data_IF_049516424064
#
_entry.id   IF_049516424064
#
_cell.length_a   1.000
_cell.length_b   1.000
_cell.length_c   1.000
_cell.angle_alpha   90.00
_cell.angle_beta   90.00
_cell.angle_gamma   90.00
#
_symmetry.space_group_name_H-M   'P 1'
#
loop_
_entity.id
_entity.type
_entity.pdbx_description
1 polymer ?
#
# COMPACT_ATOMS: atom_id res chain seq x y z
N UNK A 1 37.87 25.47 12.36
CA UNK A 1 36.23 25.10 11.17
C UNK A 1 36.13 26.40 11.25
N UNK A 2 35.85 27.34 10.21
CA UNK A 2 35.45 28.63 10.19
C UNK A 2 33.88 28.60 10.09
N UNK A 3 33.14 28.97 11.25
CA UNK A 3 31.45 29.19 11.39
C UNK A 3 31.35 30.36 10.50
N UNK A 4 30.46 29.72 9.07
CA UNK A 4 30.49 31.42 8.17
C UNK A 4 29.22 31.76 9.23
N UNK A 5 29.17 33.38 9.32
CA UNK A 5 28.36 33.89 9.66
C UNK A 5 27.52 34.62 8.92
N UNK A 6 26.06 34.66 8.93
CA UNK A 6 25.39 34.93 7.68
C UNK A 6 25.85 36.27 7.79
N UNK A 7 25.67 37.33 6.51
CA UNK A 7 25.69 38.50 6.24
C UNK A 7 24.70 39.30 7.18
N UNK A 8 24.45 40.67 7.58
CA UNK A 8 23.54 41.35 7.91
C UNK A 8 22.29 41.35 7.05
N UNK A 9 22.63 41.13 5.74
CA UNK A 9 21.11 41.44 4.91
C UNK A 9 20.71 40.01 4.92
N UNK A 10 21.23 38.91 5.15
CA UNK A 10 20.83 37.47 5.39
C UNK A 10 20.25 37.01 6.47
N UNK A 11 20.69 37.92 7.71
CA UNK A 11 19.81 37.64 8.88
C UNK A 11 18.60 38.31 8.96
N UNK A 12 18.50 39.89 8.07
CA UNK A 12 17.27 40.55 8.09
C UNK A 12 16.19 39.71 7.23
N UNK A 13 16.52 39.01 5.90
CA UNK A 13 15.96 38.44 5.40
C UNK A 13 15.35 36.82 6.25
N UNK A 14 16.42 36.26 6.79
CA UNK A 14 15.63 35.10 7.69
C UNK A 14 14.59 35.46 9.12
N UNK A 15 15.21 36.88 9.82
CA UNK A 15 13.89 37.49 10.35
C UNK A 15 12.60 37.75 9.88
N UNK A 16 12.58 38.31 8.76
CA UNK A 16 11.40 38.87 8.35
C UNK A 16 10.47 37.81 7.55
N UNK A 17 11.44 36.69 6.71
CA UNK A 17 10.60 35.74 6.84
C UNK A 17 10.38 34.50 8.10
N UNK A 18 10.88 34.55 9.20
CA UNK A 18 10.53 34.15 10.21
C UNK A 18 9.34 35.04 10.74
N UNK A 19 9.02 36.50 10.78
CA UNK A 19 8.44 37.28 11.12
C UNK A 19 6.97 37.04 10.09
N UNK A 20 7.41 36.63 8.93
CA UNK A 20 6.11 36.39 8.50
C UNK A 20 5.32 35.18 8.47
N UNK A 21 6.21 34.12 9.37
CA UNK A 21 5.81 32.73 8.88
C UNK A 21 4.67 32.98 10.83
N UNK A 22 5.23 33.58 11.52
CA UNK A 22 4.76 34.06 12.81
C UNK A 22 3.20 34.78 12.58
N UNK A 23 3.01 35.49 11.95
CA UNK A 23 1.99 36.03 11.27
C UNK A 23 0.88 35.39 10.40
N UNK A 24 1.76 34.14 9.60
CA UNK A 24 0.69 33.39 9.21
C UNK A 24 0.10 32.53 9.30
N UNK A 25 0.24 31.97 11.32
CA UNK A 25 -0.01 30.52 11.60
C UNK A 25 -1.11 30.94 12.24
N UNK A 26 -1.93 31.86 12.34
CA UNK A 26 -3.24 31.81 13.00
C UNK A 26 -4.35 31.80 11.98
N UNK A 27 -4.90 31.01 11.01
CA UNK A 27 -5.35 30.60 10.46
C UNK A 27 -6.78 30.35 11.72
N UNK A 28 -7.80 30.67 12.04
CA UNK A 28 -8.99 30.63 12.73
C UNK A 28 -9.24 28.96 12.64
N UNK A 29 -8.69 28.55 13.73
CA UNK A 29 -9.85 27.46 13.85
C UNK A 29 -11.13 27.71 14.19
N UNK A 30 -11.93 27.13 13.36
CA UNK A 30 -13.39 26.86 13.13
C UNK A 30 -13.97 26.97 14.96
N UNK A 31 -14.59 27.96 15.46
CA UNK A 31 -14.84 28.06 16.58
C UNK A 31 -16.46 26.80 17.04
N UNK A 32 -15.87 26.12 18.16
CA UNK A 32 -17.05 24.93 18.19
C UNK A 32 -18.57 25.73 17.88
N UNK A 33 -18.79 26.63 18.02
CA UNK A 33 -20.21 27.48 17.69
C UNK A 33 -20.65 27.37 16.04
N UNK A 34 -19.32 27.75 15.19
CA UNK A 34 -19.83 27.17 13.69
C UNK A 34 -19.79 26.02 13.29
N UNK A 35 -19.88 25.17 13.59
CA UNK A 35 -19.76 23.88 13.58
C UNK A 35 -21.02 23.13 13.50
N UNK A 36 -21.74 22.29 12.76
CA UNK A 36 -22.82 21.51 12.79
C UNK A 36 -22.90 20.37 13.71
N UNK A 37 -23.54 19.45 13.28
CA UNK A 37 -23.72 18.01 13.94
C UNK A 37 -22.49 17.15 13.22
N UNK A 38 -22.42 16.59 14.78
CA UNK A 38 -20.76 15.32 14.27
C UNK A 38 -21.78 14.27 13.22
N UNK A 39 -21.17 13.99 12.48
CA UNK A 39 -21.29 12.95 11.22
C UNK A 39 -19.95 11.86 10.69
N UNK A 40 -20.31 11.07 10.30
CA UNK A 40 -19.66 9.67 10.00
C UNK A 40 -19.14 10.45 8.28
N UNK A 41 -17.60 9.47 7.99
CA UNK A 41 -17.11 9.74 7.22
C UNK A 41 -15.91 8.68 7.14
N UNK A 42 -15.65 9.24 5.57
CA UNK A 42 -14.29 8.14 4.98
C UNK A 42 -13.42 9.55 4.48
N UNK A 43 -11.77 8.79 5.06
CA UNK A 43 -11.14 10.05 4.20
C UNK A 43 -10.76 9.63 3.12
N UNK A 44 -10.84 10.23 2.13
CA UNK A 44 -10.74 10.70 0.72
C UNK A 44 -9.35 10.35 0.42
N UNK A 45 -8.49 11.58 0.68
CA UNK A 45 -7.57 11.98 0.62
C UNK A 45 -7.19 13.05 1.80
N UNK A 46 -5.51 13.09 1.97
CA UNK A 46 -5.23 13.67 2.67
C UNK A 46 -3.63 15.01 2.72
N UNK A 47 -4.16 16.25 2.67
CA UNK A 47 -3.15 17.41 2.12
C UNK A 47 -2.70 17.94 3.24
N UNK A 48 -1.71 17.77 3.52
CA UNK A 48 -1.04 18.30 5.00
C UNK A 48 -1.73 18.17 6.37
N UNK A 49 -2.56 19.36 6.68
CA UNK A 49 -3.17 19.61 7.42
C UNK A 49 -4.82 19.66 6.65
N UNK A 50 -5.00 18.76 5.80
CA UNK A 50 -6.27 19.37 5.27
C UNK A 50 -6.78 17.81 5.14
N UNK A 51 -7.98 16.86 5.21
CA UNK A 51 -8.24 15.62 4.62
C UNK A 51 -9.39 16.15 3.81
N UNK A 52 -9.88 15.30 2.33
CA UNK A 52 -11.31 15.38 2.04
C UNK A 52 -11.61 14.08 2.00
N UNK A 53 -12.93 14.65 3.09
CA UNK A 53 -13.92 13.46 3.93
C UNK A 53 -15.24 13.44 2.81
N UNK A 54 -15.38 12.33 2.74
CA UNK A 54 -16.94 12.23 2.33
C UNK A 54 -17.74 11.58 3.37
N UNK A 55 -18.87 12.47 3.21
CA UNK A 55 -20.25 11.83 4.13
C UNK A 55 -21.25 10.43 3.38
N UNK A 56 -21.54 10.56 4.60
CA UNK A 56 -22.57 9.26 3.95
C UNK A 56 -23.44 9.30 2.72
N UNK A 57 -24.25 10.75 2.52
CA UNK A 57 -24.52 11.14 0.83
C UNK A 57 -23.46 10.70 -0.18
N UNK A 58 -22.35 10.57 0.00
CA UNK A 58 -21.41 10.55 -1.05
C UNK A 58 -20.78 11.95 -1.06
N UNK A 59 -20.91 13.11 -0.80
CA UNK A 59 -20.69 14.21 -1.06
C UNK A 59 -18.68 14.20 -0.20
N UNK A 60 -18.08 15.26 -0.65
CA UNK A 60 -16.66 15.01 -0.81
C UNK A 60 -16.69 16.74 0.29
N UNK A 61 -15.97 16.80 1.15
CA UNK A 61 -16.06 17.65 1.85
C UNK A 61 -14.70 17.99 2.35
N UNK A 62 -14.21 19.25 1.54
CA UNK A 62 -12.65 19.78 2.32
C UNK A 62 -12.82 20.11 4.04
N UNK A 63 -11.76 19.23 4.80
CA UNK A 63 -11.95 19.54 6.60
C UNK A 63 -10.46 19.93 6.96
N UNK A 64 -10.26 20.77 8.04
CA UNK A 64 -9.61 20.60 8.45
C UNK A 64 -8.97 19.36 9.77
N UNK A 65 -8.13 19.49 10.00
CA UNK A 65 -7.46 18.23 10.78
C UNK A 65 -7.16 18.83 12.16
N UNK A 66 -8.54 18.39 12.94
CA UNK A 66 -7.83 18.45 14.76
C UNK A 66 -6.42 18.44 15.32
N UNK A 67 -5.87 19.39 16.02
CA UNK A 67 -4.06 19.06 16.31
C UNK A 67 -4.19 17.87 17.27
N UNK A 68 -5.02 17.33 17.63
CA UNK A 68 -5.06 16.23 18.39
C UNK A 68 -4.72 14.93 17.98
N UNK A 69 -5.34 15.04 16.72
CA UNK A 69 -4.91 13.62 15.83
C UNK A 69 -4.17 13.36 15.83
N UNK A 70 -3.03 12.91 15.78
CA UNK A 70 -1.37 12.63 15.23
C UNK A 70 -1.46 12.30 14.01
N UNK A 71 -2.40 11.23 13.94
CA UNK A 71 -2.22 10.31 12.41
C UNK A 71 -3.50 10.68 11.41
N UNK A 72 -3.54 10.96 10.68
CA UNK A 72 -4.74 10.37 9.59
C UNK A 72 -4.29 10.01 7.58
N UNK A 73 -4.92 9.72 7.34
CA UNK A 73 -4.39 8.65 6.26
C UNK A 73 -5.76 8.49 5.24
N UNK A 74 -5.34 7.77 4.27
CA UNK A 74 -6.48 7.62 3.58
C UNK A 74 -7.36 6.19 3.91
N UNK A 75 -8.26 6.42 3.84
CA UNK A 75 -9.59 4.87 3.96
C UNK A 75 -9.49 4.84 5.82
N UNK A 76 -8.83 6.36 6.58
CA UNK A 76 -9.81 6.20 7.73
C UNK A 76 -11.04 6.51 7.64
N UNK A 77 -11.67 6.11 8.86
CA UNK A 77 -13.51 6.42 9.15
C UNK A 77 -13.13 7.17 10.02
N UNK A 78 -13.88 8.52 10.28
CA UNK A 78 -13.92 9.92 10.88
C UNK A 78 -15.45 10.18 11.34
N UNK A 79 -14.86 10.71 12.61
CA UNK A 79 -16.21 11.70 13.01
C UNK A 79 -15.73 13.51 12.71
N UNK A 80 -16.24 14.01 11.70
CA UNK A 80 -16.44 15.12 11.44
C UNK A 80 -17.66 15.95 11.77
N UNK A 81 -17.11 17.54 11.52
CA UNK A 81 -18.16 18.31 11.90
C UNK A 81 -18.33 19.11 10.31
N UNK A 82 -19.51 19.99 9.85
CA UNK A 82 -19.20 20.72 8.94
C UNK A 82 -19.71 22.11 9.30
N UNK A 83 -18.59 23.22 8.35
CA UNK A 83 -19.25 24.43 9.04
C UNK A 83 -20.20 25.04 8.83
N UNK A 84 -21.22 25.59 9.59
CA UNK A 84 -22.19 26.19 9.96
C UNK A 84 -22.44 27.41 8.38
N UNK A 85 -21.44 27.78 8.39
CA UNK A 85 -21.52 29.20 7.25
C UNK A 85 -21.00 29.09 6.37
N UNK A 86 -21.33 28.44 5.32
CA UNK A 86 -20.87 28.97 4.38
C UNK A 86 -20.15 30.39 3.77
N UNK A 87 -18.61 30.59 4.07
CA UNK A 87 -18.76 31.72 3.70
C UNK A 87 -17.77 31.78 2.40
N UNK A 88 -18.32 32.49 1.87
CA UNK A 88 -17.36 33.02 0.17
C UNK A 88 -16.02 33.11 0.15
N UNK A 89 -15.67 32.06 -0.99
CA UNK A 89 -14.11 31.84 -0.74
C UNK A 89 -13.34 30.93 0.51
N UNK A 90 -13.98 30.60 1.31
CA UNK A 90 -13.21 29.45 2.20
C UNK A 90 -13.24 28.03 1.78
N UNK A 91 -11.92 27.88 1.38
CA UNK A 91 -12.02 26.47 0.66
C UNK A 91 -11.98 25.56 1.64
N UNK A 92 -12.33 25.79 3.21
CA UNK A 92 -12.61 24.67 3.99
C UNK A 92 -13.52 24.58 4.61
N UNK A 93 -14.90 23.19 4.89
CA UNK A 93 -16.00 23.27 4.89
C UNK A 93 -16.18 22.42 6.29
N UNK A 94 -15.24 22.12 6.94
CA UNK A 94 -15.23 21.18 8.05
C UNK A 94 -14.27 21.11 8.84
N UNK A 95 -14.03 20.50 10.09
CA UNK A 95 -13.55 19.69 10.77
C UNK A 95 -13.52 18.38 11.26
N UNK A 96 -12.35 17.47 10.62
CA UNK A 96 -12.38 16.39 11.78
C UNK A 96 -11.75 16.41 12.85
N UNK A 97 -12.53 15.68 13.42
CA UNK A 97 -12.71 15.46 15.63
C UNK A 97 -11.95 14.33 16.24
N UNK A 98 -12.32 13.40 15.42
CA UNK A 98 -11.91 11.86 15.89
C UNK A 98 -11.80 10.64 14.86
N UNK A 99 -10.58 9.62 15.01
CA UNK A 99 -10.30 8.60 14.20
C UNK A 99 -10.90 7.32 14.59
N UNK A 100 -11.86 6.31 14.06
CA UNK A 100 -11.77 5.67 14.53
C UNK A 100 -10.45 4.19 14.63
N UNK A 101 -11.23 3.17 15.37
CA UNK A 101 -9.60 2.46 15.08
C UNK A 101 -9.60 1.34 14.12
N UNK A 102 -8.50 1.14 13.61
CA UNK A 102 -8.37 0.79 12.13
C UNK A 102 -8.13 -0.58 12.41
N UNK A 103 -9.03 -1.29 11.54
CA UNK A 103 -8.50 -2.84 10.80
C UNK A 103 -7.61 -3.05 10.55
N UNK A 104 -6.69 -2.65 9.89
CA UNK A 104 -5.55 -2.66 8.80
C UNK A 104 -4.81 -1.11 8.59
N UNK A 105 -3.45 -1.26 9.07
CA UNK A 105 -2.72 -0.21 8.60
C UNK A 105 -1.42 -0.88 7.32
N UNK A 106 -1.41 0.07 6.38
CA UNK A 106 -0.39 -0.01 5.40
C UNK A 106 0.74 0.79 5.96
N UNK A 107 2.11 0.91 6.13
CA UNK A 107 3.03 1.38 6.63
C UNK A 107 4.35 1.45 5.72
N UNK A 108 4.79 2.63 5.47
CA UNK A 108 6.47 2.50 4.69
C UNK A 108 7.25 2.94 5.29
N UNK A 109 8.50 2.48 5.03
CA UNK A 109 9.48 3.01 5.83
C UNK A 109 9.95 5.29 5.75
N UNK A 110 10.06 5.68 7.11
CA UNK A 110 10.41 6.53 7.21
C UNK A 110 11.78 6.93 8.14
N UNK A 111 12.42 7.30 7.06
CA UNK A 111 13.67 8.09 7.12
C UNK A 111 14.22 8.65 8.60
N UNK A 112 13.36 8.97 9.25
CA UNK A 112 13.51 9.77 10.53
C UNK A 112 12.48 9.27 11.76
N UNK A 113 11.11 8.24 11.49
CA UNK A 113 10.99 7.86 12.97
C UNK A 113 10.47 6.79 12.58
N UNK A 114 10.82 5.75 11.54
CA UNK A 114 10.85 4.43 11.28
C UNK A 114 9.86 3.96 10.66
N UNK A 115 8.49 4.14 10.92
CA UNK A 115 7.27 3.38 10.41
C UNK A 115 6.23 4.70 10.39
N UNK A 116 6.15 4.98 8.47
CA UNK A 116 4.92 5.79 8.39
C UNK A 116 3.36 5.40 8.24
N UNK A 117 2.51 5.45 8.88
CA UNK A 117 1.14 5.04 8.05
C UNK A 117 0.95 5.56 6.62
N UNK A 118 0.38 5.00 5.35
CA UNK A 118 0.43 5.26 3.86
C UNK A 118 -1.62 5.30 3.79
N UNK A 119 -2.02 4.69 4.46
CA UNK A 119 -3.31 4.10 4.04
C UNK A 119 -3.65 2.74 5.30
N UNK A 120 -5.59 3.17 5.51
CA UNK A 120 -5.94 2.20 6.78
C UNK A 120 -7.62 1.70 6.08
N UNK A 121 -7.79 0.79 6.87
CA UNK A 121 -9.17 -0.27 6.61
C UNK A 121 -8.94 -0.54 5.19
N UNK A 122 -7.71 -1.68 4.99
CA UNK A 122 -7.78 -1.98 3.64
C UNK A 122 -8.04 -3.69 3.93
N UNK A 123 -9.35 -4.17 3.30
CA UNK A 123 -9.75 -5.38 3.39
C UNK A 123 -8.77 -6.41 2.45
N UNK A 124 -8.34 -5.95 1.51
CA UNK A 124 -7.69 -6.73 0.37
C UNK A 124 -6.66 -6.01 -0.52
N UNK A 125 -5.83 -7.47 -0.66
CA UNK A 125 -4.24 -6.85 -1.65
C UNK A 125 -5.13 -7.12 -3.16
N UNK A 126 -4.92 -6.70 -3.74
CA UNK A 126 -5.09 -7.60 -5.17
C UNK A 126 -3.68 -7.43 -5.77
N UNK A 127 -3.13 -8.61 -6.01
CA UNK A 127 -1.83 -8.95 -6.51
C UNK A 127 -1.88 -9.49 -7.73
N UNK A 128 -1.60 -8.13 -8.84
CA UNK A 128 -1.44 -8.31 -10.51
C UNK A 128 -0.51 -8.66 -10.77
N UNK A 129 -0.08 -9.59 -11.46
CA UNK A 129 0.91 -10.46 -12.01
C UNK A 129 0.31 -10.79 -13.47
N UNK A 130 1.16 -10.79 -14.58
CA UNK A 130 0.88 -10.85 -15.98
C UNK A 130 1.91 -12.28 -16.61
N UNK A 131 1.75 -12.23 -17.82
CA UNK A 131 2.71 -12.91 -18.42
C UNK A 131 3.83 -12.16 -19.34
N UNK A 132 3.30 -10.88 -19.31
CA UNK A 132 4.68 -9.96 -19.91
C UNK A 132 3.99 -8.90 -19.16
N UNK A 133 5.20 -8.40 -18.14
CA UNK A 133 6.56 -8.97 -18.08
C UNK A 133 6.69 -10.22 -17.79
N UNK A 134 7.47 -11.23 -17.69
CA UNK A 134 7.89 -12.86 -17.31
C UNK A 134 7.31 -12.79 -15.57
N UNK A 135 5.98 -13.68 -16.07
CA UNK A 135 5.42 -14.42 -14.40
C UNK A 135 6.33 -14.65 -13.64
N UNK A 136 6.51 -13.92 -12.47
CA UNK A 136 7.38 -14.27 -11.35
C UNK A 136 7.01 -14.33 -10.00
N UNK A 137 6.74 -16.03 -9.97
CA UNK A 137 6.10 -16.64 -8.63
C UNK A 137 6.96 -15.82 -7.43
N UNK A 138 8.21 -15.53 -7.46
CA UNK A 138 8.71 -15.17 -6.24
C UNK A 138 8.37 -13.67 -5.70
N UNK A 139 7.68 -12.50 -6.70
CA UNK A 139 6.95 -11.68 -6.56
C UNK A 139 6.03 -11.71 -5.58
N UNK A 140 4.89 -12.76 -6.43
CA UNK A 140 3.77 -12.73 -5.47
C UNK A 140 4.01 -13.33 -4.71
N UNK A 141 4.57 -14.38 -4.43
CA UNK A 141 5.04 -14.77 -2.78
C UNK A 141 5.68 -13.77 -1.58
N UNK A 142 5.82 -12.67 -2.13
CA UNK A 142 6.23 -11.61 -1.63
C UNK A 142 5.58 -10.81 -1.17
N UNK A 143 4.49 -10.58 -1.88
CA UNK A 143 3.57 -9.80 -1.70
C UNK A 143 2.31 -10.95 -0.84
N UNK A 144 2.19 -12.68 -0.79
CA UNK A 144 1.69 -12.87 -0.11
C UNK A 144 2.19 -13.07 1.63
N UNK A 145 3.52 -13.10 1.62
CA UNK A 145 3.85 -13.20 2.98
C UNK A 145 3.58 -11.58 3.93
N UNK A 146 3.41 -10.44 2.48
CA UNK A 146 3.04 -9.04 3.42
C UNK A 146 1.34 -9.12 3.62
N UNK A 147 0.85 -9.90 2.94
CA UNK A 147 -0.86 -10.01 2.77
C UNK A 147 -0.84 -10.72 4.28
N UNK A 148 -0.01 -12.06 4.60
CA UNK A 148 -0.30 -12.59 5.95
C UNK A 148 0.22 -12.32 7.49
N UNK A 149 1.06 -11.22 7.43
CA UNK A 149 2.14 -9.92 8.36
C UNK A 149 0.70 -8.90 8.20
N UNK A 150 0.22 -8.33 7.20
CA UNK A 150 -0.53 -7.33 7.64
C UNK A 150 -1.98 -8.07 8.21
N UNK A 151 -2.20 -9.43 8.29
CA UNK A 151 -3.96 -9.76 8.27
C UNK A 151 -4.92 -9.32 7.59
N UNK A 152 -4.42 -8.93 6.27
CA UNK A 152 -5.30 -8.36 4.88
C UNK A 152 -5.56 -9.52 3.87
N UNK A 153 -6.17 -9.99 3.01
CA UNK A 153 -6.85 -10.80 2.54
C UNK A 153 -6.02 -11.06 1.04
N UNK A 154 -5.34 -11.77 0.67
CA UNK A 154 -4.73 -11.40 -1.31
C UNK A 154 -5.70 -11.94 -1.81
N UNK A 155 -5.65 -11.24 -3.17
CA UNK A 155 -6.33 -11.69 -4.51
C UNK A 155 -5.42 -11.70 -5.24
N UNK A 156 -5.07 -12.98 -5.78
CA UNK A 156 -4.01 -13.02 -6.92
C UNK A 156 -4.85 -12.97 -8.18
N UNK A 157 -4.61 -12.18 -9.28
CA UNK A 157 -4.83 -11.75 -10.71
C UNK A 157 -3.89 -11.79 -11.57
N UNK A 158 -3.96 -12.97 -12.53
CA UNK A 158 -3.05 -13.13 -13.62
C UNK A 158 -4.06 -12.21 -14.16
N UNK A 159 -2.97 -11.23 -15.25
CA UNK A 159 -3.55 -10.40 -16.20
C UNK A 159 -2.62 -10.72 -17.53
N UNK A 160 -3.37 -9.88 -19.03
CA UNK A 160 -2.94 -10.36 -19.93
C UNK A 160 -3.18 -12.15 -20.66
N UNK A 161 -3.96 -12.29 -20.26
CA UNK A 161 -4.09 -13.55 -20.78
C UNK A 161 -4.79 -14.32 -21.80
N UNK A 162 -4.75 -12.98 -22.67
CA UNK A 162 -5.25 -13.04 -24.02
C UNK A 162 -3.95 -12.94 -24.86
N UNK A 163 -2.93 -13.29 -24.45
CA UNK A 163 -1.88 -13.54 -25.39
C UNK A 163 -0.97 -14.72 -25.29
N UNK A 164 -2.25 -15.47 -24.28
CA UNK A 164 -1.62 -17.21 -24.34
C UNK A 164 -2.17 -18.08 -25.24
N UNK A 165 -1.66 -19.04 -26.25
CA UNK A 165 -1.99 -19.97 -26.92
C UNK A 165 -2.51 -21.04 -25.62
N UNK A 166 -2.84 -22.24 -26.12
CA UNK A 166 -3.46 -22.66 -25.44
C UNK A 166 -2.66 -23.85 -25.28
N UNK A 167 -1.44 -24.14 -25.12
CA UNK A 167 -0.48 -24.41 -24.65
C UNK A 167 0.48 -23.43 -23.40
N UNK A 168 0.25 -22.40 -23.32
CA UNK A 168 0.65 -21.01 -22.50
C UNK A 168 -0.35 -21.71 -21.48
N UNK A 169 -1.46 -21.69 -21.81
CA UNK A 169 -2.50 -20.80 -20.87
C UNK A 169 -2.21 -22.75 -19.96
N UNK A 170 -1.85 -23.97 -20.39
CA UNK A 170 -1.94 -25.25 -19.46
C UNK A 170 -0.55 -25.08 -18.49
N UNK A 171 0.11 -24.32 -19.32
CA UNK A 171 1.40 -24.08 -18.16
C UNK A 171 0.98 -23.07 -17.25
N UNK A 172 0.75 -21.88 -17.65
CA UNK A 172 0.24 -20.73 -16.25
C UNK A 172 -0.28 -21.44 -15.32
N UNK A 173 -1.72 -22.52 -16.31
CA UNK A 173 -2.74 -22.98 -15.30
C UNK A 173 -1.61 -23.91 -13.60
N UNK A 174 -0.66 -24.46 -14.39
CA UNK A 174 -0.24 -25.34 -13.30
C UNK A 174 0.70 -24.58 -12.44
N UNK A 175 1.37 -23.30 -12.27
CA UNK A 175 1.87 -22.09 -11.88
C UNK A 175 0.67 -21.76 -10.95
N UNK A 176 -0.25 -21.66 -11.19
CA UNK A 176 -1.07 -20.71 -10.60
C UNK A 176 -2.00 -22.13 -9.53
N UNK A 177 -2.19 -23.36 -10.09
CA UNK A 177 -2.63 -24.51 -9.44
C UNK A 177 -1.96 -24.83 -7.70
N UNK A 178 -0.53 -23.81 -7.95
CA UNK A 178 0.48 -23.90 -6.75
C UNK A 178 -0.50 -23.06 -5.85
N UNK A 179 -0.78 -22.52 -6.17
CA UNK A 179 -1.42 -20.99 -4.53
C UNK A 179 -3.12 -20.98 -4.81
N UNK A 180 -3.54 -21.77 -5.61
CA UNK A 180 -5.13 -22.28 -5.10
C UNK A 180 -4.99 -23.68 -4.61
N UNK A 181 -4.24 -24.75 -4.55
CA UNK A 181 -3.99 -25.74 -3.62
C UNK A 181 -3.53 -25.32 -2.45
N UNK A 182 -2.91 -23.97 -1.73
CA UNK A 182 -2.85 -23.75 -0.55
C UNK A 182 -3.45 -22.94 -0.28
N UNK A 183 -5.00 -22.76 -0.49
CA UNK A 183 -6.22 -22.27 -0.73
C UNK A 183 -5.91 -20.58 -1.07
N UNK A 184 -5.72 -19.76 -1.92
CA UNK A 184 -5.35 -18.48 -2.16
C UNK A 184 -6.62 -18.30 -3.43
N UNK A 185 -7.07 -17.24 -3.72
CA UNK A 185 -8.20 -17.07 -4.69
C UNK A 185 -6.94 -16.47 -5.60
N UNK A 186 -7.54 -17.15 -7.17
CA UNK A 186 -6.74 -16.62 -7.91
C UNK A 186 -7.69 -16.34 -9.46
N UNK A 187 -7.59 -15.43 -9.91
CA UNK A 187 -8.50 -14.73 -11.18
C UNK A 187 -7.47 -14.84 -12.07
N UNK A 188 -7.73 -15.14 -13.36
CA UNK A 188 -7.79 -14.96 -14.85
C UNK A 188 -8.11 -13.91 -15.45
N UNK A 189 -7.45 -12.64 -15.88
CA UNK A 189 -8.37 -11.68 -16.41
C UNK A 189 -7.85 -11.16 -17.67
N UNK A 190 -8.19 -10.44 -19.07
CA UNK A 190 -7.49 -9.79 -19.53
C UNK A 190 -8.65 -8.34 -19.76
N UNK A 191 -7.26 -7.29 -19.15
CA UNK A 191 -8.12 -5.81 -19.41
C UNK A 191 -8.50 -5.55 -20.99
N UNK A 192 -7.80 -6.35 -21.77
CA UNK A 192 -7.75 -5.77 -23.30
C UNK A 192 -9.34 -6.54 -23.81
N UNK A 193 -9.43 -8.13 -23.47
CA UNK A 193 -10.37 -8.56 -23.85
C UNK A 193 -12.00 -8.33 -23.16
N UNK A 194 -11.59 -7.84 -21.66
CA UNK A 194 -12.40 -8.26 -20.79
C UNK A 194 -12.98 -9.51 -20.52
N UNK A 195 -12.25 -10.89 -20.82
CA UNK A 195 -12.45 -12.05 -20.01
C UNK A 195 -11.75 -11.71 -18.80
N UNK A 196 -13.24 -12.45 -17.74
CA UNK A 196 -12.55 -12.99 -16.29
C UNK A 196 -12.90 -11.24 -15.13
N UNK A 197 -12.91 -9.93 -16.16
CA UNK A 197 -13.51 -8.57 -15.24
C UNK A 197 -14.46 -8.73 -14.25
N UNK A 198 -15.99 -9.74 -15.32
CA UNK A 198 -17.16 -9.48 -14.04
C UNK A 198 -17.04 -10.28 -12.75
N UNK A 199 -16.36 -11.72 -13.07
CA UNK A 199 -15.49 -12.43 -11.56
C UNK A 199 -14.48 -11.42 -10.69
N UNK A 200 -13.93 -10.81 -11.31
CA UNK A 200 -13.10 -9.65 -10.84
C UNK A 200 -13.67 -8.89 -10.31
N UNK A 201 -14.62 -8.15 -10.68
CA UNK A 201 -15.21 -6.89 -9.81
C UNK A 201 -16.46 -7.76 -8.97
N UNK A 202 -16.97 -8.61 -9.00
CA UNK A 202 -17.11 -9.63 -7.62
C UNK A 202 -16.42 -9.90 -6.73
N UNK A 203 -15.26 -9.86 -7.12
CA UNK A 203 -14.25 -10.44 -5.82
C UNK A 203 -13.78 -8.88 -5.22
N UNK A 204 -13.93 -7.42 -5.64
CA UNK A 204 -13.68 -6.41 -5.46
C UNK A 204 -14.64 -6.10 -4.61
N UNK A 205 -16.28 -5.88 -5.06
CA UNK A 205 -17.69 -5.61 -4.49
C UNK A 205 -17.16 -5.66 -2.94
N UNK A 206 -17.79 -4.43 -2.20
CA UNK A 206 -17.88 -4.00 -1.00
C UNK A 206 -16.19 -4.15 -0.64
N UNK A 207 -15.24 -3.76 -0.48
CA UNK A 207 -13.83 -4.13 0.14
C UNK A 207 -13.39 -2.74 -0.39
N UNK A 208 -12.46 -2.43 0.40
CA UNK A 208 -11.57 -1.53 0.35
C UNK A 208 -10.28 -2.21 -0.28
N UNK A 209 -9.93 -2.14 -1.40
CA UNK A 209 -8.42 -2.50 -2.13
C UNK A 209 -7.15 -1.94 -2.11
N UNK A 210 -6.10 -2.79 -2.35
CA UNK A 210 -4.85 -2.17 -3.00
C UNK A 210 -4.59 -3.13 -3.97
N UNK A 211 -3.97 -2.36 -5.38
CA UNK A 211 -3.27 -2.72 -6.29
C UNK A 211 -1.92 -3.24 -6.12
N UNK A 212 -0.84 -4.62 -5.78
CA UNK A 212 0.25 -4.12 -6.09
C UNK A 212 0.69 -5.10 -7.32
N UNK A 213 2.12 -5.06 -7.44
CA UNK A 213 2.45 -5.77 -8.74
C UNK A 213 3.60 -4.95 -9.52
N UNK A 214 4.42 -5.39 -10.40
CA UNK A 214 5.54 -5.06 -11.03
C UNK A 214 5.03 -3.95 -12.07
N UNK A 215 6.15 -2.88 -12.72
CA UNK A 215 5.64 -2.35 -13.22
C UNK A 215 5.10 -2.87 -15.18
N UNK A 216 4.43 -2.71 -15.63
CA UNK A 216 3.85 -3.25 -17.03
C UNK A 216 2.92 -4.24 -17.09
N UNK A 217 2.80 -5.18 -15.87
CA UNK A 217 2.12 -5.99 -15.22
C UNK A 217 -0.32 -5.36 -15.98
N UNK A 218 0.06 -4.12 -16.20
CA UNK A 218 -1.47 -3.78 -16.34
C UNK A 218 -2.20 -3.02 -15.30
N UNK A 219 -2.27 -2.94 -14.31
CA UNK A 219 -2.72 -2.43 -13.03
C UNK A 219 -3.38 -1.29 -13.36
N UNK A 220 -2.67 -0.11 -13.78
CA UNK A 220 -3.73 1.10 -14.21
C UNK A 220 -4.17 0.64 -15.86
N UNK A 221 -4.57 -0.62 -16.12
CA UNK A 221 -5.43 -0.80 -17.42
C UNK A 221 -6.78 -1.49 -16.85
N UNK A 222 -6.20 -2.14 -15.75
CA UNK A 222 -7.58 -3.03 -14.60
C UNK A 222 -8.52 -1.74 -13.89
N UNK A 223 -7.64 -1.18 -13.56
CA UNK A 223 -8.27 0.25 -12.74
C UNK A 223 -9.21 1.27 -13.79
N UNK A 224 -8.56 1.30 -15.01
CA UNK A 224 -9.59 2.17 -16.10
C UNK A 224 -10.55 1.16 -16.54
N UNK A 225 -10.61 -0.22 -16.57
CA UNK A 225 -11.59 -1.15 -16.60
C UNK A 225 -12.84 -0.96 -15.37
N UNK A 226 -12.50 -0.62 -14.56
CA UNK A 226 -13.09 -0.99 -13.30
C UNK A 226 -13.92 0.58 -12.77
N UNK A 227 -13.41 1.69 -12.99
CA UNK A 227 -13.46 2.91 -12.44
C UNK A 227 -14.22 3.63 -13.78
N UNK A 228 -15.04 4.57 -12.99
CA UNK A 228 -16.11 5.60 -14.13
C UNK A 228 -14.90 6.27 -15.13
N UNK A 229 -15.67 6.34 -15.73
CA UNK A 229 -14.95 7.22 -17.35
C UNK A 229 -14.34 8.87 -16.41
N UNK A 230 -15.14 9.16 -15.53
CA UNK A 230 -14.56 10.47 -14.80
C UNK A 230 -13.65 10.42 -14.26
N UNK A 231 -12.81 9.09 -13.58
CA UNK A 231 -11.98 9.24 -12.51
C UNK A 231 -10.61 8.53 -13.35
N UNK A 232 -10.78 8.21 -14.77
CA UNK A 232 -9.87 7.83 -15.40
C UNK A 232 -9.16 8.62 -16.02
N UNK A 233 -9.49 9.89 -16.22
CA UNK A 233 -8.50 10.80 -16.74
C UNK A 233 -7.32 11.16 -15.63
N UNK A 234 -7.92 10.90 -14.12
CA UNK A 234 -7.12 11.56 -12.85
C UNK A 234 -6.04 10.57 -12.73
N UNK A 235 -6.42 9.11 -13.40
CA UNK A 235 -5.33 8.09 -13.22
C UNK A 235 -4.06 8.52 -13.87
N UNK A 236 -4.53 8.42 -15.20
CA UNK A 236 -3.88 8.56 -16.07
C UNK A 236 -3.04 9.92 -16.44
N UNK A 237 -3.28 11.39 -15.95
CA UNK A 237 -2.37 12.09 -15.32
C UNK A 237 -1.09 11.96 -14.44
N UNK A 238 -1.71 11.32 -13.44
CA UNK A 238 -1.08 10.77 -12.41
C UNK A 238 0.23 10.15 -12.88
N UNK A 239 0.42 9.34 -13.71
CA UNK A 239 1.25 8.13 -14.31
C UNK A 239 1.89 9.01 -15.16
N UNK A 240 1.58 9.61 -16.05
CA UNK A 240 2.32 10.47 -16.97
C UNK A 240 2.83 11.43 -16.34
N UNK A 241 2.80 12.36 -15.41
CA UNK A 241 3.80 13.50 -14.79
C UNK A 241 4.91 12.90 -14.16
N UNK A 242 4.85 11.27 -14.24
CA UNK A 242 5.99 10.25 -13.54
C UNK A 242 7.38 10.52 -14.58
N UNK A 243 7.37 10.96 -15.76
CA UNK A 243 8.19 10.36 -16.78
C UNK A 243 8.75 11.45 -17.82
N UNK A 244 8.97 13.01 -16.82
CA UNK A 244 9.65 14.24 -17.51
C UNK A 244 9.63 15.31 -16.49
N UNK A 245 10.35 15.53 -16.12
CA UNK A 245 10.85 16.74 -15.22
C UNK A 245 10.42 17.03 -13.51
N UNK A 246 11.26 16.83 -13.06
CA UNK A 246 11.72 17.71 -11.75
C UNK A 246 10.44 18.97 -11.11
N UNK A 247 9.57 17.76 -10.76
CA UNK A 247 8.72 18.59 -9.73
C UNK A 247 7.89 17.58 -8.54
N UNK A 248 8.29 17.51 -6.98
CA UNK A 248 8.69 16.86 -6.48
C UNK A 248 6.81 16.76 -5.65
N UNK A 249 5.89 16.83 -6.58
CA UNK A 249 4.45 16.35 -6.37
C UNK A 249 4.23 15.28 -5.72
N UNK A 250 4.26 15.33 -4.27
CA UNK A 250 4.10 14.16 -3.52
C UNK A 250 2.42 14.09 -3.48
N UNK A 251 2.35 12.97 -4.47
CA UNK A 251 1.22 12.33 -5.01
C UNK A 251 0.68 11.51 -3.65
N UNK A 252 -0.51 12.04 -2.92
CA UNK A 252 -1.11 11.63 -1.97
C UNK A 252 -1.91 10.54 -2.02
N UNK A 253 -2.00 9.77 -1.12
CA UNK A 253 -2.68 8.60 -1.78
C UNK A 253 -4.59 8.88 -1.71
N UNK A 254 -5.22 8.50 -2.45
CA UNK A 254 -6.59 8.56 -2.63
C UNK A 254 -7.51 7.14 -3.26
N UNK A 255 -8.62 7.51 -2.16
CA UNK A 255 -9.64 6.58 -2.58
C UNK A 255 -10.52 6.66 -3.85
N UNK A 256 -10.79 5.76 -4.40
CA UNK A 256 -11.73 5.86 -5.76
C UNK A 256 -12.58 4.91 -5.80
N UNK A 257 -13.72 4.87 -5.33
CA UNK A 257 -14.98 3.94 -5.88
C UNK A 257 -15.17 3.55 -7.49
N UNK A 258 -15.23 1.85 -7.71
CA UNK A 258 -15.27 1.44 -8.53
C UNK A 258 -16.99 1.19 -9.14
N UNK A 259 -17.02 1.39 -10.10
CA UNK A 259 -18.59 1.43 -10.98
C UNK A 259 -19.65 0.47 -10.66
N UNK A 260 -18.91 -0.69 -10.28
CA UNK A 260 -19.55 -1.91 -9.71
C UNK A 260 -20.14 -2.06 -8.06
N UNK A 261 -19.05 -1.21 -7.64
CA UNK A 261 -19.15 -1.30 -6.10
C UNK A 261 -17.72 -1.98 -5.61
N UNK A 262 -17.36 -1.21 -4.46
CA UNK A 262 -16.20 -1.70 -3.97
C UNK A 262 -15.40 0.02 -3.51
N UNK A 263 -14.09 -0.14 -3.50
CA UNK A 263 -13.14 1.26 -3.41
C UNK A 263 -11.48 0.45 -3.60
N UNK A 264 -10.93 1.66 -4.14
CA UNK A 264 -9.65 1.22 -4.35
C UNK A 264 -8.52 2.40 -3.62
N UNK A 265 -7.36 2.13 -3.06
CA UNK A 265 -6.70 3.19 -2.70
C UNK A 265 -5.50 2.99 -3.54
N UNK A 266 -5.24 4.34 -4.10
CA UNK A 266 -3.94 4.28 -4.76
C UNK A 266 -3.29 5.22 -4.59
N UNK A 267 -1.75 5.20 -4.61
CA UNK A 267 -0.70 6.20 -4.72
C UNK A 267 0.50 5.21 -4.77
N UNK A 268 1.64 5.70 -5.12
CA UNK A 268 2.74 5.42 -5.71
C UNK A 268 3.94 4.68 -4.40
N UNK A 269 4.03 5.44 -3.16
CA UNK A 269 3.76 4.75 -2.18
C UNK A 269 3.08 3.19 -1.47
N UNK A 270 2.11 3.22 -2.39
CA UNK A 270 1.06 1.97 -1.88
C UNK A 270 1.30 0.82 -2.69
N UNK A 271 1.75 1.29 -4.37
CA UNK A 271 1.98 0.03 -5.40
C UNK A 271 3.49 -0.75 -4.62
N UNK A 272 4.25 0.22 -3.86
CA UNK A 272 5.31 -0.71 -3.35
C UNK A 272 5.77 -1.10 -2.53
N UNK A 273 4.90 -1.26 -1.53
CA UNK A 273 4.81 -1.43 -0.26
C UNK A 273 6.06 -3.04 -0.12
N UNK A 274 6.52 -3.38 0.97
CA UNK A 274 7.67 -4.34 0.66
C UNK A 274 7.59 -4.85 1.75
N UNK A 275 8.44 -6.18 1.95
CA UNK A 275 9.00 -6.57 3.43
C UNK A 275 10.41 -5.97 3.93
N UNK A 276 10.61 -5.19 3.37
CA UNK A 276 12.01 -4.75 4.11
C UNK A 276 12.33 -4.41 6.16
N UNK A 277 11.10 -4.53 6.52
CA UNK A 277 11.00 -4.69 7.70
C UNK A 277 10.43 -5.63 8.39
N UNK A 278 10.47 -6.65 7.98
CA UNK A 278 10.17 -8.24 8.50
C UNK A 278 11.61 -8.80 8.93
N UNK A 279 11.32 -9.74 10.13
CA UNK A 279 11.84 -10.62 10.94
C UNK A 279 12.17 -11.96 9.97
N UNK A 280 13.19 -12.84 9.59
CA UNK A 280 13.11 -14.35 9.08
C UNK A 280 11.89 -15.31 9.37
N UNK A 281 11.74 -14.78 10.82
CA UNK A 281 10.48 -15.56 11.68
C UNK A 281 9.21 -15.11 11.29
N UNK A 282 8.74 -14.28 10.48
CA UNK A 282 7.60 -13.42 9.87
C UNK A 282 7.82 -13.70 8.69
N UNK A 283 8.86 -13.78 8.13
CA UNK A 283 8.73 -14.21 6.53
C UNK A 283 8.39 -16.26 6.66
N UNK A 284 8.72 -16.86 7.13
CA UNK A 284 8.67 -17.82 7.43
C UNK A 284 6.99 -17.95 8.00
N UNK A 285 6.62 -17.76 8.93
CA UNK A 285 4.96 -17.99 9.07
C UNK A 285 4.39 -17.08 8.68
N UNK A 286 4.55 -16.34 7.19
CA UNK A 286 3.96 -15.89 5.71
C UNK A 286 4.12 -16.65 5.00
N UNK A 287 4.58 -17.91 4.96
CA UNK A 287 4.46 -18.88 3.57
C UNK A 287 3.44 -19.72 4.92
N UNK A 288 1.87 -20.21 4.48
CA UNK A 288 0.93 -20.48 5.18
C UNK A 288 1.15 -22.05 5.50
N UNK A 289 1.33 -22.53 4.19
CA UNK A 289 1.51 -23.93 4.22
C UNK A 289 2.80 -24.68 5.18
N UNK A 290 3.56 -23.52 5.46
CA UNK A 290 4.60 -24.19 6.46
C UNK A 290 4.03 -24.60 7.59
N UNK A 291 3.21 -23.49 8.41
CA UNK A 291 2.62 -23.58 9.66
C UNK A 291 2.76 -24.89 10.45
N UNK A 292 1.92 -26.07 9.14
CA UNK A 292 1.78 -27.42 10.05
C UNK A 292 3.36 -27.60 10.31
N UNK A 293 4.50 -27.43 9.69
CA UNK A 293 5.84 -28.01 9.89
C UNK A 293 6.74 -27.31 10.83
N UNK A 294 6.30 -25.89 11.17
CA UNK A 294 7.12 -25.08 12.01
C UNK A 294 7.01 -25.86 13.36
N UNK A 295 8.40 -26.02 13.83
CA UNK A 295 9.08 -26.76 15.35
C UNK A 295 8.80 -28.17 14.92
N UNK A 296 8.32 -28.87 14.22
CA UNK A 296 8.95 -30.33 13.82
C UNK A 296 10.34 -30.80 13.03
N UNK A 297 11.15 -29.35 12.82
CA UNK A 297 12.45 -30.09 12.75
C UNK A 297 13.06 -30.76 14.12
N UNK A 298 14.11 -31.90 13.72
CA UNK A 298 15.10 -32.12 14.75
C UNK A 298 15.54 -31.32 15.47
N UNK A 299 16.32 -30.42 14.85
CA UNK A 299 16.84 -29.08 15.63
C UNK A 299 16.35 -27.56 15.53
N UNK A 300 16.05 -26.74 16.90
CA UNK A 300 15.54 -25.67 17.30
C UNK A 300 15.74 -24.73 16.45
N UNK A 301 17.35 -24.79 16.32
CA UNK A 301 18.02 -23.73 14.93
C UNK A 301 18.32 -23.94 13.57
N UNK A 302 17.24 -24.87 13.38
CA UNK A 302 16.64 -25.29 11.63
C UNK A 302 17.28 -23.86 11.00
N UNK A 303 17.89 -23.62 9.88
CA UNK A 303 18.15 -22.58 9.33
C UNK A 303 17.43 -22.84 8.06
N UNK A 304 16.64 -24.29 7.90
CA UNK A 304 15.87 -24.96 7.21
C UNK A 304 16.38 -25.22 6.06
N UNK A 305 17.88 -24.96 5.18
CA UNK A 305 18.72 -25.17 4.12
C UNK A 305 18.91 -26.61 3.95
N UNK A 306 20.02 -27.02 4.33
CA UNK A 306 20.63 -28.34 4.81
C UNK A 306 20.93 -29.01 5.76
N UNK A 307 19.94 -28.61 7.03
CA UNK A 307 19.92 -29.28 8.26
C UNK A 307 19.22 -30.13 8.08
N UNK A 308 19.71 -31.40 8.35
CA UNK A 308 19.74 -32.90 8.64
C UNK A 308 18.68 -33.21 9.56
N UNK A 309 17.12 -34.09 9.12
CA UNK A 309 15.80 -33.92 9.32
C UNK A 309 15.28 -32.58 9.55
N UNK A 310 15.39 -31.43 8.73
CA UNK A 310 14.17 -30.67 8.59
C UNK A 310 12.78 -31.43 7.96
N UNK A 311 12.34 -30.79 8.60
CA UNK A 311 10.32 -30.81 8.45
C UNK A 311 9.78 -30.10 7.19
N UNK A 312 10.39 -28.91 6.81
CA UNK A 312 10.12 -28.73 5.76
C UNK A 312 10.52 -29.19 4.48
N UNK A 313 12.19 -29.25 4.63
CA UNK A 313 12.59 -30.40 3.52
C UNK A 313 12.38 -31.36 3.16
N UNK A 314 11.57 -32.44 4.41
CA UNK A 314 10.89 -33.58 4.14
C UNK A 314 9.68 -33.51 3.36
N UNK A 315 8.65 -32.18 3.92
CA UNK A 315 7.35 -32.32 3.20
C UNK A 315 7.53 -31.67 2.05
N UNK A 316 8.87 -30.96 0.95
CA UNK A 316 8.82 -30.42 -0.09
C UNK A 316 8.96 -31.95 -1.23
N UNK A 317 10.03 -32.74 -0.11
CA UNK A 317 10.16 -34.31 -0.64
C UNK A 317 9.41 -35.10 -0.67
N UNK A 318 8.10 -35.27 0.34
CA UNK A 318 7.20 -35.52 0.00
C UNK A 318 5.74 -34.98 -0.75
N UNK A 319 6.15 -34.09 -2.10
CA UNK A 319 5.18 -33.60 -2.51
C UNK A 319 4.20 -32.49 -1.56
N UNK A 320 4.36 -32.17 -0.80
CA UNK A 320 3.02 -31.45 0.26
C UNK A 320 3.64 -29.89 0.40
N UNK A 321 4.97 -29.79 0.29
CA UNK A 321 4.90 -28.11 -0.16
C UNK A 321 5.81 -28.22 -1.81
N UNK A 322 5.24 -27.48 -2.04
CA UNK A 322 5.71 -27.20 -3.87
C UNK A 322 7.06 -26.64 -3.36
N UNK A 323 8.14 -27.51 -4.31
CA UNK A 323 9.53 -26.87 -4.61
C UNK A 323 10.02 -25.47 -4.92
N UNK A 324 9.03 -24.72 -5.63
CA UNK A 324 9.08 -23.53 -6.13
C UNK A 324 8.68 -22.51 -5.20
N UNK A 325 7.62 -22.85 -3.92
CA UNK A 325 7.41 -21.99 -2.67
C UNK A 325 8.63 -22.18 -2.05
N UNK A 326 9.12 -23.15 -1.82
CA UNK A 326 10.06 -23.40 -0.58
C UNK A 326 12.09 -22.67 -1.23
N UNK A 327 11.79 -22.55 -2.84
CA UNK A 327 12.70 -21.81 -3.48
C UNK A 327 12.98 -20.59 -3.15
N UNK A 328 11.43 -20.20 -3.72
CA UNK A 328 11.55 -18.63 -2.96
C UNK A 328 11.42 -18.02 -1.69
N UNK A 329 10.93 -18.98 -0.86
CA UNK A 329 11.05 -18.54 0.48
C UNK A 329 12.97 -18.34 0.73
N UNK A 330 13.63 -19.22 0.27
CA UNK A 330 14.82 -18.69 0.43
C UNK A 330 15.61 -17.40 -0.28
N UNK A 331 15.27 -17.35 -1.63
CA UNK A 331 15.18 -15.94 -1.84
C UNK A 331 14.74 -14.97 -1.74
N UNK A 332 13.88 -14.80 -1.06
CA UNK A 332 13.19 -13.79 0.06
C UNK A 332 14.46 -13.54 1.30
N UNK A 333 14.26 -14.52 1.65
CA UNK A 333 15.81 -14.67 2.85
C UNK A 333 16.52 -13.88 2.42
N UNK A 334 17.51 -14.31 1.60
CA UNK A 334 18.67 -13.88 0.96
C UNK A 334 18.28 -12.43 0.66
N UNK A 335 17.63 -11.94 -0.40
CA UNK A 335 17.54 -10.48 -0.75
C UNK A 335 17.43 -9.39 0.82
N UNK A 336 16.75 -9.78 1.57
CA UNK A 336 16.56 -9.44 2.77
C UNK A 336 17.87 -9.24 3.49
N UNK A 337 18.65 -9.98 3.32
CA UNK A 337 20.23 -10.31 4.46
C UNK A 337 20.86 -8.70 3.49
N UNK A 338 20.51 -8.87 2.02
CA UNK A 338 21.51 -8.21 1.18
C UNK A 338 20.98 -6.45 1.43
N UNK A 339 19.88 -6.18 1.87
CA UNK A 339 19.12 -5.07 1.79
C UNK A 339 19.75 -4.42 2.98
N UNK A 340 20.22 -5.19 4.35
CA UNK A 340 20.08 -4.17 5.29
C UNK A 340 21.47 -3.64 5.45
N UNK A 341 21.45 -2.46 5.86
CA UNK A 341 22.97 -1.73 5.85
C UNK A 341 24.04 -1.94 6.61
N UNK A 342 24.79 -2.39 5.68
CA UNK A 342 25.84 -2.64 6.59
C UNK A 342 26.43 -1.95 7.67
N UNK A 343 26.50 -2.25 9.01
CA UNK A 343 27.09 -1.43 9.89
C UNK A 343 28.78 -1.57 9.61
N UNK A 344 28.63 -0.17 9.25
CA UNK A 344 30.16 -0.01 9.26
C UNK A 344 30.79 -0.01 10.63
N UNK A 345 31.35 -1.06 10.66
CA UNK A 345 32.66 -1.42 11.53
C UNK A 345 33.43 -0.05 12.21
N UNK A 346 33.14 0.88 12.56
CA UNK A 346 34.31 1.63 13.21
C UNK A 346 35.63 0.79 13.95
N UNK A 347 36.34 0.48 13.28
CA UNK A 347 37.61 -0.28 14.08
C UNK A 347 38.48 0.15 13.00
N UNK A 348 39.42 1.84 13.83
CA UNK A 348 40.50 1.72 13.50
C UNK A 348 41.08 3.27 13.30
N UNK A 349 41.25 3.68 14.60
CA UNK A 349 42.00 4.88 15.12
C UNK A 349 42.95 4.14 16.45
N UNK A 350 43.71 3.84 16.34
CA UNK A 350 44.86 4.32 17.11
C UNK A 350 45.70 6.31 17.32
#
# INVERSE_FOLDING_TARGET
>A
VSKNKLSKGQQRRVQANHQRRLRTDRKPELDDSQLGDAQEGIVISRFGQHADVEAADGVQHRCNIRRTIKSLVTGDRVVWRPGLQAQEGVRVKGIVEAVHERTSVLTRPDLYDGVKPIAANIDQIVIVSAILPELSLNIIDRYLVACETLDVEPLIVLNKIDLLDADGRKFVDGMMDIYRRIGYNVLEVSSQTREGIEAFEQALAGRISIFAGQSGVGKSSLLNALLPPTDNEILVNTVSDNSGLGQHTTTAARLYHFQHGGDVIDSPGVREFGLWHLAPEQITQGFVEFRDYLGHCKFRDCSHTNDPGCALREAVEQGKIAEERFDNYHRILESMEQAKPRKTSDSDEK
#
